data_IF_965852874695
#
_entry.id   IF_965852874695
#
_cell.length_a   1.000
_cell.length_b   1.000
_cell.length_c   1.000
_cell.angle_alpha   90.00
_cell.angle_beta   90.00
_cell.angle_gamma   90.00
#
_symmetry.space_group_name_H-M   'P 1'
#
loop_
_entity.id
_entity.type
_entity.pdbx_description
1 polymer ?
#
# COMPACT_ATOMS: atom_id res chain seq x y z
N UNK A 1 -18.42 3.08 -8.64
CA UNK A 1 -18.30 4.41 -10.21
C UNK A 1 -17.67 5.21 -9.89
N UNK A 2 -18.28 6.15 -8.22
CA UNK A 2 -18.00 7.28 -8.47
C UNK A 2 -16.45 7.44 -7.94
N UNK A 3 -16.17 6.61 -6.84
CA UNK A 3 -14.61 6.98 -6.62
C UNK A 3 -13.67 6.55 -8.15
N UNK A 4 -14.01 6.04 -9.23
CA UNK A 4 -13.30 5.38 -10.49
C UNK A 4 -13.61 6.51 -11.39
N UNK A 5 -14.74 7.68 -11.18
CA UNK A 5 -15.16 8.99 -11.93
C UNK A 5 -15.91 8.15 -13.47
N UNK A 6 -16.19 6.49 -13.47
CA UNK A 6 -16.37 5.82 -14.74
C UNK A 6 -17.76 4.92 -14.39
N UNK A 7 -18.94 5.72 -15.13
CA UNK A 7 -20.00 5.01 -15.08
C UNK A 7 -19.82 3.31 -15.49
N UNK A 8 -20.15 2.03 -14.95
CA UNK A 8 -20.34 0.57 -15.23
C UNK A 8 -18.59 0.21 -15.12
N UNK A 9 -18.10 1.13 -14.20
CA UNK A 9 -16.43 0.05 -13.92
C UNK A 9 -17.06 -0.59 -12.98
N UNK A 10 -17.76 -1.22 -12.36
CA UNK A 10 -17.94 -2.04 -11.48
C UNK A 10 -18.25 -3.79 -11.95
N UNK A 11 -19.35 -3.41 -12.81
CA UNK A 11 -19.90 -4.21 -14.38
C UNK A 11 -18.49 -4.99 -14.56
N UNK A 12 -17.87 -3.78 -15.66
CA UNK A 12 -16.62 -4.41 -16.73
C UNK A 12 -15.26 -5.04 -15.78
N UNK A 13 -15.50 -4.27 -14.15
CA UNK A 13 -14.63 -5.26 -13.20
C UNK A 13 -15.05 -6.86 -12.83
N UNK A 14 -15.97 -7.48 -12.91
CA UNK A 14 -16.92 -8.14 -12.20
C UNK A 14 -16.97 -9.23 -13.85
N UNK A 15 -16.92 -8.51 -15.30
CA UNK A 15 -16.68 -9.23 -16.56
C UNK A 15 -15.65 -9.70 -16.58
N UNK A 16 -14.58 -9.20 -16.30
CA UNK A 16 -13.01 -9.14 -16.69
C UNK A 16 -12.75 -10.06 -15.42
N UNK A 17 -13.49 -10.18 -14.28
CA UNK A 17 -12.37 -11.67 -13.68
C UNK A 17 -13.74 -13.23 -13.84
N UNK A 18 -15.07 -12.53 -14.63
CA UNK A 18 -15.05 -14.03 -15.16
C UNK A 18 -14.36 -14.39 -17.05
N UNK A 19 -13.93 -13.25 -17.67
CA UNK A 19 -13.81 -14.11 -18.55
C UNK A 19 -11.83 -14.52 -18.01
N UNK A 20 -11.14 -14.12 -17.09
CA UNK A 20 -10.01 -14.69 -16.70
C UNK A 20 -10.45 -16.11 -16.36
N UNK A 21 -11.50 -16.12 -15.78
CA UNK A 21 -11.41 -17.49 -14.52
C UNK A 21 -12.01 -18.45 -16.08
N UNK A 22 -12.37 -18.11 -17.06
CA UNK A 22 -13.25 -19.01 -17.95
C UNK A 22 -12.27 -19.53 -18.98
N UNK A 23 -11.23 -18.18 -19.01
CA UNK A 23 -10.03 -18.69 -19.59
C UNK A 23 -9.12 -19.64 -18.83
N UNK A 24 -9.31 -20.11 -17.95
CA UNK A 24 -8.30 -21.16 -16.68
C UNK A 24 -7.13 -20.65 -16.02
N UNK A 25 -7.26 -19.17 -15.76
CA UNK A 25 -6.50 -18.55 -15.26
C UNK A 25 -7.07 -18.38 -13.89
N UNK A 26 -6.51 -18.07 -12.69
CA UNK A 26 -7.15 -18.09 -11.36
C UNK A 26 -7.39 -16.13 -11.21
N UNK A 27 -8.72 -15.60 -11.32
CA UNK A 27 -8.76 -14.20 -10.63
C UNK A 27 -8.38 -13.56 -9.57
N UNK A 28 -7.90 -12.62 -9.59
CA UNK A 28 -7.40 -11.60 -8.14
C UNK A 28 -8.37 -10.69 -8.27
N UNK A 29 -9.17 -10.03 -7.17
CA UNK A 29 -9.49 -9.26 -6.96
C UNK A 29 -9.21 -8.07 -6.02
N UNK A 30 -8.89 -7.03 -6.61
CA UNK A 30 -7.79 -6.14 -5.39
C UNK A 30 -8.70 -5.24 -4.99
N UNK A 31 -8.91 -4.81 -3.83
CA UNK A 31 -9.59 -3.91 -2.97
C UNK A 31 -8.91 -3.06 -2.24
N UNK A 32 -9.04 -2.17 -2.58
CA UNK A 32 -8.09 -0.59 -1.46
C UNK A 32 -9.21 -0.41 -0.56
N UNK A 33 -9.24 -0.77 0.47
CA UNK A 33 -9.34 -0.35 1.81
C UNK A 33 -8.95 1.25 2.74
N UNK A 34 -9.58 1.73 3.31
CA UNK A 34 -9.44 3.02 4.18
C UNK A 34 -10.84 3.39 5.06
N UNK A 35 -10.63 4.26 6.22
CA UNK A 35 -11.69 4.75 7.07
C UNK A 35 -12.94 5.12 6.49
N UNK A 36 -12.95 5.28 4.99
CA UNK A 36 -14.43 5.62 4.03
C UNK A 36 -14.73 4.49 3.76
N UNK A 37 -14.45 3.42 3.79
CA UNK A 37 -14.97 2.08 3.42
C UNK A 37 -15.26 1.04 4.41
N UNK A 38 -14.35 0.97 5.28
CA UNK A 38 -13.95 -0.14 6.21
C UNK A 38 -15.19 -1.02 7.02
N UNK A 39 -16.29 0.22 7.44
CA UNK A 39 -16.92 -0.36 8.34
C UNK A 39 -18.69 -0.45 7.09
N UNK A 40 -18.23 -0.25 5.43
CA UNK A 40 -19.49 -0.50 4.88
C UNK A 40 -19.66 -1.59 4.31
N UNK A 41 -21.38 -1.92 4.48
CA UNK A 41 -21.81 -2.76 4.28
C UNK A 41 -21.13 -3.46 2.91
N UNK A 42 -21.43 -2.53 1.71
CA UNK A 42 -20.88 -2.94 0.26
C UNK A 42 -19.47 -4.02 0.24
N UNK A 43 -18.45 -3.20 1.35
CA UNK A 43 -16.85 -3.72 1.05
C UNK A 43 -17.23 -5.20 1.97
N UNK A 44 -18.44 -5.64 3.09
CA UNK A 44 -18.50 -7.11 3.24
C UNK A 44 -19.04 -7.68 2.29
N UNK A 45 -20.14 -7.37 1.65
CA UNK A 45 -20.70 -7.96 0.44
C UNK A 45 -19.49 -8.56 -0.67
N UNK A 46 -19.16 -7.43 -1.18
CA UNK A 46 -17.53 -7.45 -1.92
C UNK A 46 -16.71 -8.89 -1.26
N UNK A 47 -16.54 -9.31 -0.66
CA UNK A 47 -15.91 -10.42 0.28
C UNK A 47 -16.40 -11.14 0.27
N UNK A 48 -17.66 -11.40 0.75
CA UNK A 48 -18.65 -12.36 0.16
C UNK A 48 -18.96 -12.59 -1.07
N UNK A 49 -18.65 -12.12 -1.95
CA UNK A 49 -18.99 -12.23 -3.78
C UNK A 49 -18.04 -12.86 -4.00
N UNK A 50 -16.76 -12.54 -3.52
CA UNK A 50 -15.13 -12.88 -3.79
C UNK A 50 -15.05 -14.26 -3.37
N UNK A 51 -15.55 -14.56 -1.99
CA UNK A 51 -15.25 -16.18 -1.26
C UNK A 51 -16.59 -17.06 -2.22
N UNK A 52 -17.56 -16.95 -2.40
CA UNK A 52 -18.73 -17.26 -3.49
C UNK A 52 -18.12 -17.70 -4.73
N UNK A 53 -17.71 -16.78 -4.95
CA UNK A 53 -17.32 -17.20 -6.60
C UNK A 53 -15.57 -17.51 -6.50
N UNK A 54 -14.94 -18.29 -5.00
CA UNK A 54 -13.89 -18.76 -5.58
C UNK A 54 -12.51 -17.47 -5.69
N UNK A 55 -12.59 -16.09 -5.57
CA UNK A 55 -11.72 -15.20 -5.97
C UNK A 55 -10.67 -15.36 -5.13
N UNK A 56 -9.28 -15.01 -5.10
CA UNK A 56 -8.22 -14.54 -4.33
C UNK A 56 -8.31 -13.37 -4.29
N UNK A 57 -8.23 -12.36 -3.01
CA UNK A 57 -8.66 -11.46 -2.43
C UNK A 57 -7.42 -10.68 -1.84
N UNK A 58 -6.81 -9.59 -2.40
CA UNK A 58 -5.84 -8.81 -2.28
C UNK A 58 -6.74 -7.18 -1.09
N UNK A 59 -6.30 -7.28 0.00
CA UNK A 59 -6.44 -5.90 0.16
C UNK A 59 -5.27 -4.83 0.31
N UNK A 60 -5.47 -3.80 0.10
CA UNK A 60 -4.29 -2.61 -0.20
C UNK A 60 -5.38 -1.79 1.00
N UNK A 61 -4.43 -1.18 1.45
CA UNK A 61 -4.58 0.28 2.72
C UNK A 61 -4.36 1.81 1.75
N UNK A 62 -5.56 2.20 1.65
CA UNK A 62 -5.74 3.51 1.13
C UNK A 62 -4.50 4.59 1.67
N UNK A 63 -4.03 5.18 0.55
CA UNK A 63 -2.69 5.97 1.30
C UNK A 63 -3.05 7.56 0.38
N UNK A 64 -3.11 8.46 1.49
CA UNK A 64 -3.03 9.68 0.88
C UNK A 64 -2.27 10.33 0.25
N UNK A 65 -2.28 9.90 -1.35
CA UNK A 65 -1.19 10.37 -2.82
C UNK A 65 -2.03 10.29 -3.67
N UNK A 66 -1.19 11.19 -4.74
CA UNK A 66 -1.99 11.43 -5.77
C UNK A 66 -3.58 12.05 -5.84
N UNK A 67 -4.44 11.75 -6.36
CA UNK A 67 -5.55 12.58 -6.33
C UNK A 67 -6.21 12.55 -4.51
N UNK A 68 -5.84 11.53 -3.79
CA UNK A 68 -5.90 11.81 -2.44
C UNK A 68 -4.92 12.37 -1.85
N UNK A 69 -4.49 12.89 -2.07
CA UNK A 69 -3.37 13.86 -1.32
C UNK A 69 -4.04 15.10 -0.24
N UNK A 70 -3.91 15.14 1.07
CA UNK A 70 -4.74 15.75 1.66
C UNK A 70 -6.04 15.36 2.25
N UNK A 71 -6.45 13.70 1.92
CA UNK A 71 -7.63 13.22 2.61
C UNK A 71 -7.84 12.92 3.54
N UNK A 72 -7.20 13.18 4.50
CA UNK A 72 -6.80 12.11 5.54
C UNK A 72 -8.04 11.43 6.58
N UNK A 73 -8.88 11.33 5.89
CA UNK A 73 -10.17 10.68 6.19
C UNK A 73 -10.34 9.66 5.28
N UNK A 74 -9.06 9.11 4.74
CA UNK A 74 -9.02 7.66 4.28
C UNK A 74 -8.33 6.67 5.23
N UNK A 75 -7.49 7.88 5.98
CA UNK A 75 -6.32 7.00 6.27
C UNK A 75 -7.32 6.24 7.63
N UNK A 76 -6.43 4.88 7.70
CA UNK A 76 -6.76 3.70 8.55
C UNK A 76 -6.45 3.91 9.92
N UNK A 77 -7.72 4.37 11.05
CA UNK A 77 -7.20 3.25 12.31
C UNK A 77 -7.32 2.83 12.86
N UNK A 78 -6.86 2.82 14.00
CA UNK A 78 -7.04 1.20 15.17
C UNK A 78 -8.10 0.49 14.94
N UNK A 79 -9.58 1.08 14.96
CA UNK A 79 -10.79 0.24 14.69
C UNK A 79 -11.08 -0.26 13.44
N UNK A 80 -10.60 0.14 12.16
CA UNK A 80 -10.66 -0.14 10.95
C UNK A 80 -9.61 -1.41 10.70
N UNK A 81 -8.44 -1.17 11.36
CA UNK A 81 -7.25 -2.42 10.86
C UNK A 81 -7.78 -3.60 12.28
N UNK A 82 -8.77 -3.36 13.17
CA UNK A 82 -9.30 -4.53 14.18
C UNK A 82 -10.10 -4.71 13.06
N UNK A 83 -11.45 -4.46 12.44
CA UNK A 83 -12.47 -4.57 11.70
C UNK A 83 -11.69 -5.72 10.45
N UNK A 84 -11.12 -4.53 9.68
CA UNK A 84 -10.58 -5.44 8.61
C UNK A 84 -9.50 -6.94 9.08
N UNK A 85 -9.22 -7.06 10.20
CA UNK A 85 -8.61 -8.50 10.84
C UNK A 85 -9.73 -9.46 10.77
N UNK A 86 -10.27 -9.09 11.69
CA UNK A 86 -11.63 -9.90 11.85
C UNK A 86 -12.67 -10.19 10.92
N UNK A 87 -12.69 -9.47 9.58
CA UNK A 87 -13.04 -9.62 8.41
C UNK A 87 -12.49 -10.57 7.44
N UNK A 88 -10.77 -10.49 7.89
CA UNK A 88 -10.03 -11.40 7.02
C UNK A 88 -9.87 -12.64 7.82
N UNK A 89 -10.15 -12.99 8.64
CA UNK A 89 -10.00 -14.43 9.56
C UNK A 89 -12.07 -14.96 8.83
N UNK A 90 -12.91 -14.17 9.00
CA UNK A 90 -14.44 -14.54 8.76
C UNK A 90 -14.46 -15.31 7.39
N UNK A 91 -13.79 -14.38 6.28
CA UNK A 91 -13.08 -14.90 4.58
C UNK A 91 -12.24 -15.77 4.63
N UNK A 92 -11.50 -16.12 5.44
CA UNK A 92 -10.21 -17.27 5.09
C UNK A 92 -9.00 -17.16 4.29
N UNK A 93 -8.45 -18.13 3.61
CA UNK A 93 -7.26 -17.48 3.03
C UNK A 93 -7.49 -17.20 2.01
N UNK A 94 -9.02 -16.89 1.04
CA UNK A 94 -8.96 -16.45 -0.35
C UNK A 94 -8.60 -14.62 0.21
N UNK A 95 -8.59 -13.79 1.37
CA UNK A 95 -8.41 -12.94 1.50
C UNK A 95 -6.81 -12.62 2.10
N UNK A 96 -6.15 -11.99 1.62
CA UNK A 96 -4.30 -11.46 1.74
C UNK A 96 -4.35 -10.18 1.87
N UNK A 97 -3.92 -9.47 2.67
CA UNK A 97 -2.86 -8.21 2.49
C UNK A 97 -1.95 -8.05 2.04
N UNK A 98 -1.59 -6.99 0.99
CA UNK A 98 -0.62 -7.01 0.25
C UNK A 98 0.40 -6.91 0.90
N UNK A 99 0.67 -5.74 1.87
CA UNK A 99 1.68 -5.94 3.08
C UNK A 99 2.37 -6.90 3.40
N UNK A 100 1.80 -7.91 3.09
CA UNK A 100 2.48 -9.34 3.41
C UNK A 100 2.20 -10.24 2.43
N UNK A 101 2.99 -10.25 1.40
CA UNK A 101 3.88 -11.41 0.42
C UNK A 101 3.92 -12.71 0.93
N UNK A 102 4.08 -12.50 2.57
CA UNK A 102 5.49 -13.51 2.95
C UNK A 102 4.29 -14.42 4.21
N UNK A 103 3.25 -14.10 4.36
CA UNK A 103 2.16 -14.07 5.75
C UNK A 103 1.86 -15.51 4.86
N UNK A 104 2.19 -16.61 5.11
CA UNK A 104 2.10 -17.97 4.78
C UNK A 104 0.72 -18.70 5.55
N UNK A 105 0.41 -17.81 6.71
CA UNK A 105 -0.74 -18.18 7.77
C UNK A 105 -1.44 -17.33 7.76
N UNK A 106 -1.74 -16.18 7.06
CA UNK A 106 -2.90 -15.05 7.22
C UNK A 106 -2.81 -14.32 8.55
N UNK A 107 -2.03 -14.87 9.43
CA UNK A 107 -2.57 -14.54 10.79
C UNK A 107 -2.04 -13.17 11.30
N UNK A 108 -0.88 -12.76 10.77
CA UNK A 108 -0.13 -11.25 10.43
C UNK A 108 -0.89 -10.25 9.42
N UNK A 109 -1.09 -9.11 9.79
CA UNK A 109 -1.01 -7.95 9.05
C UNK A 109 0.37 -7.37 9.54
N UNK A 110 1.59 -7.70 8.47
CA UNK A 110 2.79 -7.34 8.36
C UNK A 110 2.72 -6.52 7.90
N UNK A 111 3.46 -5.38 8.45
CA UNK A 111 3.50 -3.74 8.17
C UNK A 111 4.25 -3.32 6.90
N UNK A 112 5.35 -2.17 7.19
CA UNK A 112 5.56 -1.32 6.19
C UNK A 112 6.74 -2.56 5.63
N UNK A 113 6.98 -2.17 3.84
CA UNK A 113 7.68 -3.35 3.56
C UNK A 113 9.08 -2.14 2.83
N UNK A 114 9.20 -0.67 3.35
CA UNK A 114 9.70 0.19 2.57
C UNK A 114 11.12 -0.96 2.88
N UNK A 115 12.15 0.09 1.70
CA UNK A 115 13.24 -0.42 1.80
C UNK A 115 13.71 -2.06 1.61
N UNK A 116 12.57 -2.80 2.30
CA UNK A 116 12.59 -4.35 1.40
C UNK A 116 12.10 -4.50 0.60
N UNK A 117 11.10 -3.78 -0.08
CA UNK A 117 10.57 -3.44 -1.83
C UNK A 117 11.05 -1.99 -1.94
N UNK A 118 11.65 -1.49 -3.07
CA UNK A 118 12.41 -0.51 -3.67
C UNK A 118 11.66 -0.70 -4.91
N UNK A 119 11.40 0.99 -5.54
CA UNK A 119 10.70 1.51 -6.61
C UNK A 119 11.68 1.86 -7.20
N UNK A 120 12.23 1.30 -8.39
CA UNK A 120 12.96 2.32 -9.32
C UNK A 120 12.39 3.18 -10.61
N UNK A 121 12.89 4.32 -10.12
CA UNK A 121 11.84 5.17 -11.56
C UNK A 121 12.53 5.18 -13.05
N UNK A 122 12.54 5.41 -13.81
CA UNK A 122 12.80 5.28 -15.34
C UNK A 122 13.90 5.87 -15.17
N UNK A 123 14.60 7.08 -14.45
CA UNK A 123 15.83 7.97 -14.75
C UNK A 123 16.63 7.39 -13.29
N UNK A 124 16.61 5.87 -13.26
CA UNK A 124 17.59 5.08 -11.98
C UNK A 124 17.47 5.70 -10.47
N UNK A 125 16.20 6.86 -10.19
CA UNK A 125 16.09 7.10 -8.98
C UNK A 125 15.66 5.94 -7.84
N UNK A 126 16.25 6.11 -6.83
CA UNK A 126 15.66 4.16 -5.99
C UNK A 126 14.53 5.51 -4.75
N UNK A 127 13.48 4.92 -4.77
CA UNK A 127 12.21 5.27 -4.19
C UNK A 127 12.01 4.01 -2.64
N UNK A 128 12.09 4.30 -1.94
CA UNK A 128 11.73 3.69 -0.33
C UNK A 128 10.32 2.67 -0.68
N UNK A 129 9.34 3.35 -1.24
CA UNK A 129 8.10 3.20 -1.40
C UNK A 129 7.89 3.67 -2.89
N UNK A 130 6.84 3.22 -3.67
CA UNK A 130 5.84 3.47 -4.75
C UNK A 130 4.75 4.63 -4.26
N UNK A 131 4.59 5.05 -2.96
CA UNK A 131 3.56 6.13 -1.89
C UNK A 131 4.22 6.79 -1.54
N UNK A 132 5.77 6.95 -0.97
CA UNK A 132 6.57 7.60 -0.75
C UNK A 132 7.72 8.12 -1.72
N UNK A 133 7.52 9.23 -2.10
CA UNK A 133 7.89 9.40 -2.90
C UNK A 133 9.62 10.19 -2.61
N UNK A 134 10.40 9.74 -1.59
CA UNK A 134 11.89 10.12 -0.87
C UNK A 134 12.71 9.02 -1.49
N UNK A 135 13.77 9.65 -2.37
CA UNK A 135 14.94 8.86 -2.75
C UNK A 135 15.58 8.66 -2.06
N UNK A 136 16.69 7.36 -2.02
CA UNK A 136 17.44 7.45 -1.05
C UNK A 136 19.06 6.92 -2.15
N UNK A 137 18.90 7.00 -2.88
CA UNK A 137 19.77 7.09 -3.94
C UNK A 137 19.44 7.00 -5.66
N UNK A 138 20.52 6.79 -6.20
CA UNK A 138 19.83 6.08 -7.93
C UNK A 138 20.84 5.33 -8.42
N UNK A 139 20.49 4.39 -9.06
CA UNK A 139 21.39 3.20 -9.32
C UNK A 139 22.08 3.69 -10.66
N UNK A 140 22.59 4.94 -11.12
CA UNK A 140 22.89 4.93 -12.19
C UNK A 140 24.33 5.94 -11.68
N UNK A 141 24.50 6.14 -9.97
CA UNK A 141 25.21 6.75 -9.79
C UNK A 141 26.24 5.97 -9.06
N UNK A 142 25.68 4.84 -8.11
CA UNK A 142 26.10 4.00 -6.82
C UNK A 142 25.33 2.93 -7.00
N UNK A 143 26.41 1.60 -6.27
CA UNK A 143 25.83 0.44 -6.66
C UNK A 143 24.28 0.12 -5.36
N UNK A 144 23.72 -0.90 -5.95
CA UNK A 144 22.02 -0.79 -5.25
C UNK A 144 22.71 -1.22 -3.83
N UNK A 145 23.57 -1.71 -3.42
CA UNK A 145 23.61 -2.34 -2.00
C UNK A 145 24.15 -1.09 -0.87
N UNK A 146 24.88 0.14 -1.69
CA UNK A 146 25.09 1.42 -0.94
C UNK A 146 23.52 1.95 -0.48
N UNK A 147 22.61 1.85 -1.56
CA UNK A 147 21.48 3.02 -1.37
C UNK A 147 20.95 2.45 -0.90
N UNK A 148 20.63 0.51 -0.26
CA UNK A 148 19.98 -0.22 0.69
C UNK A 148 20.10 0.14 1.86
N UNK A 149 21.70 0.24 1.85
CA UNK A 149 22.33 0.00 2.76
C UNK A 149 22.33 1.79 3.73
N UNK A 150 22.20 2.36 3.10
CA UNK A 150 21.52 4.12 3.47
C UNK A 150 20.35 4.24 4.03
N UNK A 151 19.51 3.54 3.12
CA UNK A 151 17.92 2.95 3.33
C UNK A 151 17.64 2.87 4.83
N UNK A 152 18.43 1.70 5.08
CA UNK A 152 18.00 1.30 6.37
C UNK A 152 19.04 2.04 7.81
N UNK A 153 19.73 2.64 7.12
CA UNK A 153 20.12 3.47 8.41
C UNK A 153 19.35 5.08 8.93
N UNK A 154 17.69 5.30 7.60
CA UNK A 154 16.84 5.88 8.41
C UNK A 154 15.86 5.61 9.52
N UNK A 155 15.63 6.28 10.51
CA UNK A 155 15.33 5.83 11.72
C UNK A 155 14.07 5.02 11.52
N UNK A 156 13.30 5.67 10.15
CA UNK A 156 11.75 5.12 9.84
C UNK A 156 11.47 3.70 9.11
N UNK A 157 12.79 3.19 8.61
CA UNK A 157 12.92 1.63 7.90
C UNK A 157 14.04 1.10 8.82
N UNK A 158 14.53 1.64 9.75
CA UNK A 158 15.34 0.45 10.02
C UNK A 158 15.06 -0.42 10.93
N UNK A 159 13.86 -0.36 11.71
CA UNK A 159 12.98 -1.41 12.41
C UNK A 159 11.95 -1.72 11.53
N UNK A 160 11.13 -2.78 11.83
CA UNK A 160 9.85 -3.24 11.18
C UNK A 160 8.62 -2.45 11.79
N UNK A 161 8.00 -1.96 11.34
CA UNK A 161 6.84 -1.20 11.05
C UNK A 161 5.91 -1.79 11.30
N UNK A 162 4.86 -2.28 12.31
CA UNK A 162 3.78 -3.30 12.00
C UNK A 162 2.59 -2.01 11.29
N UNK A 163 2.52 -1.19 11.41
CA UNK A 163 1.65 -0.02 9.98
C UNK A 163 2.15 0.14 8.71
N UNK A 164 1.34 0.70 7.99
CA UNK A 164 2.32 1.02 6.64
C UNK A 164 2.31 2.42 6.72
N UNK A 165 3.56 3.02 6.63
CA UNK A 165 4.30 4.52 7.23
C UNK A 165 3.18 5.56 6.06
N UNK A 166 3.20 5.18 4.57
CA UNK A 166 2.21 5.96 4.17
C UNK A 166 0.45 6.15 4.15
N UNK A 167 0.10 4.74 4.94
CA UNK A 167 -1.28 4.70 4.86
C UNK A 167 -1.76 4.61 6.15
N UNK A 168 -1.21 4.62 7.43
CA UNK A 168 -1.95 4.35 8.55
C UNK A 168 -0.87 4.85 10.19
N UNK A 169 0.76 5.39 9.22
CA UNK A 169 1.10 6.07 10.43
C UNK A 169 0.78 8.10 9.98
N UNK A 170 0.25 8.06 11.02
CA UNK A 170 -0.55 9.60 10.94
C UNK A 170 1.03 10.44 10.91
N UNK A 171 1.51 10.17 11.88
CA UNK A 171 3.14 11.30 12.19
C UNK A 171 3.74 11.05 11.08
N UNK A 172 4.02 9.77 10.47
CA UNK A 172 4.87 9.69 9.63
C UNK A 172 3.95 10.43 8.34
N UNK A 173 2.89 10.69 7.73
CA UNK A 173 2.21 10.81 6.95
C UNK A 173 2.28 12.83 6.93
N UNK A 174 1.81 12.73 8.11
CA UNK A 174 1.96 14.34 7.80
C UNK A 174 3.24 15.10 8.08
N UNK A 175 4.36 14.53 8.77
CA UNK A 175 5.73 14.77 8.18
C UNK A 175 5.89 14.69 6.97
N UNK A 176 5.99 13.91 6.95
CA UNK A 176 6.81 13.66 5.31
C UNK A 176 6.02 13.65 4.17
N UNK A 177 4.53 12.96 4.25
CA UNK A 177 3.69 13.10 2.78
C UNK A 177 3.22 14.56 2.60
N UNK A 178 3.62 15.64 2.66
CA UNK A 178 2.90 17.18 1.99
C UNK A 178 3.41 17.06 0.78
N UNK A 179 2.77 17.92 0.10
CA UNK A 179 2.95 18.34 -1.10
C UNK A 179 4.13 18.41 -1.99
N UNK A 180 4.85 19.03 -1.18
CA UNK A 180 6.06 20.05 -1.34
C UNK A 180 7.25 18.45 -1.45
N UNK A 181 6.79 17.81 -0.40
CA UNK A 181 7.57 16.73 -0.33
C UNK A 181 6.94 15.34 -1.10
N UNK A 182 6.34 15.33 -2.43
CA UNK A 182 5.45 14.41 -2.49
C UNK A 182 5.49 14.23 -3.93
N UNK A 183 6.39 14.57 -4.69
CA UNK A 183 6.62 14.61 -6.28
C UNK A 183 7.16 13.75 -6.79
N UNK A 184 6.24 12.85 -7.51
CA UNK A 184 7.24 11.69 -8.45
C UNK A 184 7.50 12.13 -9.61
N UNK A 185 7.68 13.26 -10.31
CA UNK A 185 8.67 13.16 -11.24
C UNK A 185 10.03 14.29 -10.45
N UNK A 186 10.03 14.86 -9.56
CA UNK A 186 11.36 15.25 -8.96
C UNK A 186 11.69 14.63 -7.49
N UNK A 187 11.54 12.97 -7.10
CA UNK A 187 11.49 12.81 -5.48
C UNK A 187 12.46 13.55 -4.91
N UNK A 188 12.15 13.64 -3.58
CA UNK A 188 12.82 14.33 -2.55
C UNK A 188 13.87 13.34 -2.32
N UNK A 189 14.87 14.16 -2.05
CA UNK A 189 16.41 13.23 -1.37
C UNK A 189 15.95 13.00 -0.22
N UNK A 190 16.39 11.88 0.70
CA UNK A 190 16.41 11.54 1.77
C UNK A 190 17.10 12.39 2.67
N UNK A 191 18.60 12.71 2.52
CA UNK A 191 19.35 13.70 3.20
C UNK A 191 18.77 14.92 3.48
N UNK A 192 17.59 15.26 2.49
CA UNK A 192 16.97 16.82 2.76
C UNK A 192 16.03 16.66 3.47
N UNK A 193 15.06 15.67 3.65
CA UNK A 193 14.01 15.49 4.08
C UNK A 193 14.13 14.81 5.61
N UNK A 194 15.01 14.08 5.80
CA UNK A 194 15.11 13.54 6.82
C UNK A 194 16.66 14.14 7.60
N UNK A 195 16.80 14.48 9.40
CA UNK A 195 17.71 15.33 9.78
C UNK A 195 18.53 14.03 10.51
N UNK A 196 20.09 14.78 10.46
CA UNK A 196 21.09 13.95 11.05
C UNK A 196 20.43 12.90 11.83
N UNK A 197 20.13 13.03 13.01
CA UNK A 197 19.83 12.15 14.15
C UNK A 197 18.82 10.77 13.49
N UNK A 198 18.14 11.45 12.63
CA UNK A 198 17.30 10.64 11.91
C UNK A 198 17.84 9.73 10.71
N UNK A 199 19.02 10.03 10.53
CA UNK A 199 20.09 9.10 9.56
C UNK A 199 20.80 8.79 10.71
N UNK A 200 20.69 7.58 11.15
CA UNK A 200 22.26 7.02 11.72
C UNK A 200 23.15 5.82 11.62
#
# INVERSE_FOLDING_TARGET
DEIRGRKESWKRAIEGLKHVQNAGMDPYLNITVGHYNAFNSDFEELLKYSKDNKYKTLLNVAVPSGMWQKMEEIVCDEKDRKHIQNLRKKYGNLVRNLWNPFDRNNEKILGCTTVNRLYITPLGDVLVCPYVHIKIGNILKQPLKEIVDFGFRIKYFKEHSSLCLAGEDTNFISKFMTKEKQSIFNPALAKDIFSKEEIS
#
